data_IF_341883606251
#
_entry.id   IF_341883606251
#
_cell.length_a   1.000
_cell.length_b   1.000
_cell.length_c   1.000
_cell.angle_alpha   90.00
_cell.angle_beta   90.00
_cell.angle_gamma   90.00
#
_symmetry.space_group_name_H-M   'P 1'
#
loop_
_entity.id
_entity.type
_entity.pdbx_description
1 polymer ?
#
# COMPACT_ATOMS: atom_id res chain seq x y z
N UNK A 1 13.66 -5.76 18.25
CA UNK A 1 13.86 -5.54 16.88
C UNK A 1 15.22 -5.02 17.22
N UNK A 2 15.54 -4.74 15.85
CA UNK A 2 17.03 -4.02 15.29
C UNK A 2 16.59 -2.86 14.95
N UNK A 3 17.63 -1.60 14.84
CA UNK A 3 17.24 -0.15 14.51
C UNK A 3 16.80 -0.50 12.98
N UNK A 4 17.65 -1.21 12.73
CA UNK A 4 17.30 -1.31 10.87
C UNK A 4 15.66 -1.99 10.55
N UNK A 5 15.73 -2.49 11.28
CA UNK A 5 13.69 -2.82 10.88
C UNK A 5 13.06 -2.15 11.52
N UNK A 6 13.51 -1.11 12.33
CA UNK A 6 12.62 0.02 12.30
C UNK A 6 12.88 0.77 11.46
N UNK A 7 13.66 1.43 11.02
CA UNK A 7 13.73 2.10 9.80
C UNK A 7 13.05 1.68 8.60
N UNK A 8 13.29 0.50 8.39
CA UNK A 8 12.92 -0.11 7.50
C UNK A 8 11.48 0.23 7.06
N UNK A 9 10.57 0.10 8.55
CA UNK A 9 9.08 0.34 8.73
C UNK A 9 8.43 1.81 8.50
N UNK A 10 9.25 2.06 8.79
CA UNK A 10 8.84 4.01 9.32
C UNK A 10 9.61 4.41 7.60
N UNK A 11 10.27 3.98 6.93
CA UNK A 11 10.09 3.77 5.30
C UNK A 11 8.92 3.45 4.70
N UNK A 12 8.66 2.58 4.96
CA UNK A 12 7.50 1.97 4.34
C UNK A 12 6.18 2.27 4.76
N UNK A 13 6.16 3.01 5.97
CA UNK A 13 5.15 3.92 6.09
C UNK A 13 5.37 5.11 5.39
N UNK A 14 5.68 5.75 4.88
CA UNK A 14 5.82 7.21 4.20
C UNK A 14 5.91 6.70 2.62
N UNK A 15 6.03 5.51 2.10
CA UNK A 15 5.51 4.80 0.91
C UNK A 15 4.12 4.31 0.65
N UNK A 16 3.82 3.84 1.79
CA UNK A 16 2.13 3.38 1.61
C UNK A 16 1.21 3.33 3.25
N UNK A 17 0.55 4.63 3.39
CA UNK A 17 -0.62 5.06 4.16
C UNK A 17 -1.88 4.60 3.84
N UNK A 18 -2.70 4.65 5.04
CA UNK A 18 -4.25 5.26 5.07
C UNK A 18 -4.66 6.21 5.53
N UNK A 19 -5.54 6.67 5.18
CA UNK A 19 -6.47 7.75 5.89
C UNK A 19 -7.72 7.24 6.19
N UNK A 20 -8.94 8.32 5.85
CA UNK A 20 -10.44 7.72 6.03
C UNK A 20 -10.68 6.90 5.41
N UNK A 21 -10.19 7.55 4.25
CA UNK A 21 -11.30 7.24 2.56
C UNK A 21 -10.59 6.79 1.57
N UNK A 22 -8.97 6.58 1.88
CA UNK A 22 -7.79 6.37 0.94
C UNK A 22 -7.28 5.43 1.17
N UNK A 23 -6.22 4.54 0.80
CA UNK A 23 -4.63 4.17 0.44
C UNK A 23 -4.28 4.83 -0.81
N UNK A 24 -2.64 5.60 0.13
CA UNK A 24 -2.11 6.30 -0.45
C UNK A 24 -0.76 6.06 -0.83
N UNK A 25 -0.19 5.65 -2.04
CA UNK A 25 0.78 5.04 -2.07
C UNK A 25 1.59 6.62 -2.72
N UNK A 26 2.77 6.51 -2.21
CA UNK A 26 4.16 8.09 -2.81
C UNK A 26 5.13 7.13 -4.10
N UNK A 27 4.35 8.11 -4.93
CA UNK A 27 4.92 7.57 -6.39
C UNK A 27 6.41 8.02 -6.61
N UNK A 28 7.12 8.79 -5.83
CA UNK A 28 8.72 9.63 -5.77
C UNK A 28 9.07 10.22 -4.36
N UNK A 29 8.82 9.07 -3.47
CA UNK A 29 9.67 9.50 -2.51
C UNK A 29 11.24 10.08 -1.95
N UNK A 30 11.88 10.06 -3.29
CA UNK A 30 12.69 10.83 -2.99
C UNK A 30 12.44 12.52 -4.02
N UNK A 31 11.50 12.52 -4.58
CA UNK A 31 11.72 14.07 -5.66
C UNK A 31 10.50 14.72 -5.16
N UNK A 32 9.23 14.89 -5.98
CA UNK A 32 8.28 15.67 -5.77
C UNK A 32 6.59 15.20 -5.34
N UNK A 33 7.19 14.07 -4.15
CA UNK A 33 5.82 13.50 -3.40
C UNK A 33 4.79 13.48 -4.02
N UNK A 34 4.81 12.97 -5.42
CA UNK A 34 3.36 12.75 -6.46
C UNK A 34 3.19 11.32 -5.91
N UNK A 35 1.77 11.53 -5.25
CA UNK A 35 0.34 10.41 -4.27
C UNK A 35 -0.49 10.01 -5.38
N UNK A 36 -0.77 8.67 -5.45
CA UNK A 36 -1.67 7.79 -6.69
C UNK A 36 -2.30 7.39 -5.10
N UNK A 37 -3.65 7.51 -5.14
CA UNK A 37 -4.82 7.55 -4.13
C UNK A 37 -6.03 6.29 -4.92
N UNK A 38 -6.09 5.23 -3.82
CA UNK A 38 -6.75 4.08 -4.04
C UNK A 38 -8.10 4.31 -3.20
N UNK A 39 -9.55 4.43 -3.75
CA UNK A 39 -10.43 4.70 -2.67
C UNK A 39 -10.97 3.09 -2.34
N UNK A 40 -10.54 3.49 -0.42
CA UNK A 40 -11.34 2.09 0.26
C UNK A 40 -12.23 0.92 -0.02
N UNK A 41 -13.66 1.90 -0.59
CA UNK A 41 -14.53 1.54 -0.90
C UNK A 41 -14.43 0.43 -2.17
N UNK A 42 -13.41 0.90 -3.30
CA UNK A 42 -12.99 -0.14 -4.28
C UNK A 42 -11.76 -1.18 -3.92
N UNK A 43 -11.64 -1.43 -2.22
CA UNK A 43 -10.71 -2.61 -2.03
C UNK A 43 -12.08 -3.32 -0.14
N UNK A 44 -12.95 -3.49 -0.66
CA UNK A 44 -14.23 -4.08 0.01
C UNK A 44 -14.05 -5.73 0.05
N UNK A 45 -13.66 -6.35 -1.33
CA UNK A 45 -13.72 -7.74 -1.16
C UNK A 45 -11.90 -8.06 -1.60
N UNK A 46 -11.97 -9.33 -1.41
CA UNK A 46 -10.95 -9.99 -1.92
C UNK A 46 -10.42 -9.90 -3.81
N UNK A 47 -11.29 -9.96 -4.17
CA UNK A 47 -11.03 -9.96 -6.15
C UNK A 47 -10.60 -8.54 -6.01
N UNK A 48 -11.49 -7.56 -5.34
CA UNK A 48 -11.14 -5.96 -5.60
C UNK A 48 -9.40 -5.43 -5.25
N UNK A 49 -8.93 -5.91 -4.16
CA UNK A 49 -7.52 -6.08 -3.92
C UNK A 49 -6.71 -6.66 -4.83
N UNK A 50 -6.84 -7.95 -5.40
CA UNK A 50 -6.48 -8.95 -6.15
C UNK A 50 -6.39 -7.90 -7.11
N UNK A 51 -7.27 -7.08 -7.87
CA UNK A 51 -7.40 -6.28 -9.12
C UNK A 51 -6.17 -5.09 -9.03
N UNK A 52 -6.57 -4.44 -7.90
CA UNK A 52 -5.34 -3.38 -7.12
C UNK A 52 -3.98 -3.95 -7.51
N UNK A 53 -3.77 -5.06 -6.37
CA UNK A 53 -2.36 -5.69 -6.61
C UNK A 53 -1.64 -5.78 -8.04
N UNK A 54 -2.81 -6.58 -8.67
CA UNK A 54 -2.30 -6.97 -9.91
C UNK A 54 -1.92 -5.36 -11.09
N UNK A 55 -3.09 -4.36 -10.93
CA UNK A 55 -3.34 -3.47 -11.62
C UNK A 55 -1.80 -2.33 -11.26
N UNK A 56 -1.63 -2.08 -9.87
CA UNK A 56 -0.19 -1.95 -9.23
C UNK A 56 1.42 -2.60 -9.87
N UNK A 57 1.10 -3.77 -9.95
CA UNK A 57 2.35 -4.13 -10.42
C UNK A 57 2.73 -3.57 -12.07
N UNK A 58 1.86 -3.20 -12.67
CA UNK A 58 2.07 -2.48 -13.90
C UNK A 58 2.46 -1.43 -13.93
N UNK A 59 2.65 -0.72 -12.63
CA UNK A 59 3.75 0.59 -12.40
C UNK A 59 4.88 0.40 -12.23
N UNK A 60 5.76 1.37 -12.84
CA UNK A 60 7.01 1.14 -12.86
C UNK A 60 7.84 1.51 -11.79
N UNK A 61 7.16 2.28 -10.74
CA UNK A 61 7.29 3.12 -9.42
C UNK A 61 7.26 2.16 -8.28
N UNK A 62 6.47 0.68 -8.54
CA UNK A 62 5.88 0.09 -7.88
C UNK A 62 6.62 -0.85 -6.67
N UNK A 63 7.38 -1.13 -5.95
CA UNK A 63 7.92 -2.26 -5.57
C UNK A 63 7.17 -3.42 -4.53
N UNK A 64 7.91 -4.61 -4.39
CA UNK A 64 7.45 -5.38 -4.10
C UNK A 64 6.66 -5.29 -2.43
N UNK A 65 7.72 -4.34 -1.45
CA UNK A 65 7.04 -4.29 -0.25
C UNK A 65 6.20 -2.77 -0.57
N UNK A 66 5.77 -1.98 -1.18
CA UNK A 66 4.51 -1.06 -1.39
C UNK A 66 3.67 -2.08 -1.66
N UNK A 67 3.51 -3.21 -2.56
CA UNK A 67 2.54 -3.97 -2.92
C UNK A 67 2.25 -5.18 -1.46
N UNK A 68 3.17 -5.72 -0.54
CA UNK A 68 3.22 -6.04 0.71
C UNK A 68 2.12 -5.25 1.54
N UNK A 69 2.55 -3.97 1.74
CA UNK A 69 2.07 -3.05 2.60
C UNK A 69 0.90 -2.79 1.85
N UNK A 70 0.37 -2.47 1.05
CA UNK A 70 -0.83 -2.34 0.03
C UNK A 70 -1.84 -3.37 0.86
N UNK A 71 -1.29 -4.57 0.14
CA UNK A 71 -2.71 -5.73 0.61
C UNK A 71 -2.57 -6.14 2.23
N UNK A 72 -1.54 -6.03 2.84
CA UNK A 72 -2.25 -5.64 4.33
C UNK A 72 -2.89 -4.61 5.07
N UNK A 73 -2.59 -3.72 4.39
CA UNK A 73 -3.71 -2.36 4.67
C UNK A 73 -5.10 -2.53 4.06
N UNK A 74 -5.52 -2.86 2.95
CA UNK A 74 -6.74 -3.03 2.41
C UNK A 74 -7.28 -4.33 2.73
N UNK A 75 -6.64 -4.97 3.36
CA UNK A 75 -7.44 -6.66 4.10
C UNK A 75 -8.10 -5.93 5.63
N UNK A 76 -7.00 -5.12 6.18
CA UNK A 76 -7.19 -5.22 7.27
C UNK A 76 -8.45 -4.00 7.16
N UNK A 77 -8.61 -3.40 6.41
CA UNK A 77 -9.69 -2.22 6.30
C UNK A 77 -10.61 -2.84 5.72
N UNK A 78 -11.01 -3.66 5.17
CA UNK A 78 -11.81 -4.98 4.70
C UNK A 78 -11.70 -6.08 5.56
N UNK A 79 -11.63 -5.88 6.66
CA UNK A 79 -11.87 -7.11 7.61
C UNK A 79 -11.77 -8.43 6.91
N UNK A 80 -10.96 -8.80 5.85
CA UNK A 80 -10.42 -9.53 5.44
C UNK A 80 -9.32 -10.54 5.81
N UNK A 81 -9.62 -11.96 6.26
CA UNK A 81 -8.37 -12.69 7.18
C UNK A 81 -7.59 -13.36 5.58
N UNK A 82 -6.38 -13.28 5.24
CA UNK A 82 -5.21 -13.91 4.55
C UNK A 82 -4.99 -14.91 5.71
N UNK A 83 -4.85 -15.96 5.35
CA UNK A 83 -4.21 -17.19 6.36
C UNK A 83 -2.52 -17.66 5.61
#
# INVERSE_FOLDING_TARGET
>A
MSQDYIDYLEQLDKLVRVDETHIILNTDPGGTNNEYEILLQECGTPEQILWWTFHLTEKNWVTTDMLRRFIRLATVKAKIKID
#
